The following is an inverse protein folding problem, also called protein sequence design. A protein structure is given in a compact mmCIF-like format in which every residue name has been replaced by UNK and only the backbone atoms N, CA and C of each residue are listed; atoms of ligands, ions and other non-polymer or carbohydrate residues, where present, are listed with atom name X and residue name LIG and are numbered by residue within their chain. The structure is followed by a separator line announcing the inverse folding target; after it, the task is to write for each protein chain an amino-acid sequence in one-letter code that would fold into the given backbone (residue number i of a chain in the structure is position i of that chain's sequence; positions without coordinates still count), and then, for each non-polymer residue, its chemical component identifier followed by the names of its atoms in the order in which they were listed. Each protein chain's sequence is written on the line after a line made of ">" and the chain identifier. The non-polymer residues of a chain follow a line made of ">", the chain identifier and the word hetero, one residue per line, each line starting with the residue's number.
data_IF_026022210660
#
_entry.id   IF_026022210660
#
_cell.length_a   1.000
_cell.length_b   1.000
_cell.length_c   1.000
_cell.angle_alpha   90.00
_cell.angle_beta   90.00
_cell.angle_gamma   90.00
#
_symmetry.space_group_name_H-M   'P 1'
#
loop_
_entity.id
_entity.type
_entity.pdbx_description
1 polymer ?
#
# COMPACT_ATOMS: atom_id res chain seq x y z
N UNK A 1 -29.42 -12.85 -5.27
CA UNK A 1 -28.26 -13.73 -5.67
C UNK A 1 -27.26 -13.45 -4.12
N UNK A 2 -27.48 -14.63 -3.56
CA UNK A 2 -26.63 -14.17 -2.02
C UNK A 2 -25.21 -14.50 -2.69
N UNK A 3 -24.35 -13.52 -2.73
CA UNK A 3 -22.66 -13.22 -3.20
C UNK A 3 -22.72 -14.55 -1.60
N UNK A 4 -21.49 -14.75 -2.11
CA UNK A 4 -20.55 -15.73 -1.89
C UNK A 4 -20.03 -15.32 -0.67
N UNK A 5 -19.79 -14.97 1.02
CA UNK A 5 -19.12 -14.14 1.60
C UNK A 5 -17.37 -13.92 1.42
N UNK A 6 -17.34 -13.10 0.36
CA UNK A 6 -15.80 -13.35 0.05
C UNK A 6 -14.73 -13.26 1.48
N UNK A 7 -14.11 -14.09 1.68
CA UNK A 7 -13.18 -14.42 2.72
C UNK A 7 -12.11 -13.38 2.40
N UNK A 8 -11.86 -12.68 3.81
CA UNK A 8 -11.93 -11.22 4.53
C UNK A 8 -10.16 -11.56 3.93
N UNK A 9 -9.69 -10.62 3.01
CA UNK A 9 -8.38 -10.87 2.72
C UNK A 9 -7.35 -10.38 3.20
N UNK A 10 -7.45 -9.63 4.63
CA UNK A 10 -6.59 -9.90 5.38
C UNK A 10 -6.27 -10.92 6.76
N UNK A 11 -7.19 -11.45 6.51
CA UNK A 11 -6.47 -12.93 7.42
C UNK A 11 -5.30 -13.58 6.99
N UNK A 12 -5.45 -13.78 5.37
CA UNK A 12 -4.19 -14.58 5.78
C UNK A 12 -2.71 -13.85 6.10
N UNK A 13 -2.67 -12.08 6.25
CA UNK A 13 -1.86 -11.50 6.80
C UNK A 13 -1.45 -11.80 8.25
N UNK A 14 -2.39 -11.55 9.04
CA UNK A 14 -2.56 -11.65 10.09
C UNK A 14 -2.34 -13.23 10.07
N UNK A 15 -2.48 -14.47 9.79
CA UNK A 15 -2.20 -15.78 10.12
C UNK A 15 -0.57 -15.63 10.05
N UNK A 16 0.02 -15.14 9.10
CA UNK A 16 1.20 -15.37 8.49
C UNK A 16 2.05 -14.16 9.47
N UNK A 17 1.64 -13.07 10.24
CA UNK A 17 1.98 -12.29 10.94
C UNK A 17 2.17 -13.15 12.29
N UNK A 18 1.32 -13.40 12.34
CA UNK A 18 1.15 -14.41 14.08
C UNK A 18 2.32 -15.96 13.55
N UNK A 19 2.67 -16.30 12.67
CA UNK A 19 3.33 -17.21 12.77
C UNK A 19 4.74 -16.83 12.23
N UNK A 20 4.62 -15.70 11.83
CA UNK A 20 5.94 -15.09 12.11
C UNK A 20 6.46 -14.57 13.30
N UNK A 21 5.66 -14.15 14.24
CA UNK A 21 5.70 -13.89 15.63
C UNK A 21 6.02 -15.16 16.47
N UNK A 22 5.52 -16.05 16.34
CA UNK A 22 5.66 -17.17 17.33
C UNK A 22 6.90 -17.94 16.65
N UNK A 23 7.52 -17.78 15.30
CA UNK A 23 8.89 -18.53 15.23
C UNK A 23 9.60 -17.57 15.89
N UNK A 24 9.62 -15.82 15.71
CA UNK A 24 10.68 -14.97 16.05
C UNK A 24 10.65 -15.22 17.93
N UNK A 25 9.35 -15.46 18.70
CA UNK A 25 9.82 -15.94 19.78
C UNK A 25 10.66 -17.20 19.79
N UNK A 26 10.36 -18.44 19.70
CA UNK A 26 11.22 -19.39 19.55
C UNK A 26 12.57 -19.42 19.29
N UNK A 27 12.91 -18.22 18.29
CA UNK A 27 14.35 -18.33 17.85
C UNK A 27 14.43 -17.21 19.55
N UNK A 28 14.13 -16.35 20.09
CA UNK A 28 14.16 -15.57 20.82
C UNK A 28 14.85 -17.00 22.25
N UNK A 29 13.90 -17.69 22.30
CA UNK A 29 14.40 -18.87 23.34
C UNK A 29 15.62 -19.63 22.83
N UNK A 30 15.69 -19.98 21.91
CA UNK A 30 16.68 -20.96 20.90
C UNK A 30 17.99 -21.03 21.59
N UNK A 31 19.01 -19.38 22.33
CA UNK A 31 20.54 -19.68 22.69
C UNK A 31 20.55 -20.06 23.75
N UNK A 32 18.85 -19.88 24.87
CA UNK A 32 19.24 -20.40 25.90
C UNK A 32 18.74 -22.15 26.10
N UNK A 33 18.01 -22.55 25.05
CA UNK A 33 17.65 -24.44 24.85
C UNK A 33 19.22 -24.77 24.64
N UNK A 34 20.00 -24.08 23.87
CA UNK A 34 21.44 -24.84 23.06
C UNK A 34 22.26 -24.44 24.35
N UNK A 35 21.84 -23.41 25.14
CA UNK A 35 23.08 -22.98 26.02
C UNK A 35 24.02 -22.34 25.50
N UNK A 36 24.07 -21.69 24.05
CA UNK A 36 24.94 -20.85 23.36
C UNK A 36 25.29 -19.53 24.39
N UNK A 37 26.83 -19.59 24.23
CA UNK A 37 27.17 -18.18 24.90
C UNK A 37 26.76 -16.84 24.15
N UNK A 38 26.51 -15.99 25.06
CA UNK A 38 25.77 -14.44 24.69
C UNK A 38 27.24 -13.95 23.46
N UNK A 39 28.12 -14.22 24.15
CA UNK A 39 28.97 -13.51 23.32
C UNK A 39 29.63 -14.35 21.73
N UNK A 40 29.07 -15.26 21.80
CA UNK A 40 29.02 -16.30 20.46
C UNK A 40 28.00 -16.02 19.41
N UNK A 41 27.48 -15.05 19.95
CA UNK A 41 26.25 -14.55 18.94
C UNK A 41 25.12 -15.13 19.66
N UNK A 42 24.66 -15.67 20.67
CA UNK A 42 23.72 -15.81 21.64
C UNK A 42 22.95 -14.36 21.95
N UNK A 43 23.77 -13.21 21.95
CA UNK A 43 22.85 -11.88 21.70
C UNK A 43 22.84 -11.73 20.97
N UNK A 44 23.59 -11.62 19.66
CA UNK A 44 22.55 -11.26 18.23
C UNK A 44 21.51 -11.93 17.73
N UNK A 45 21.45 -13.07 18.02
CA UNK A 45 20.30 -14.14 17.43
C UNK A 45 18.96 -13.31 18.56
N UNK A 46 19.17 -13.36 19.74
CA UNK A 46 17.86 -13.15 20.37
C UNK A 46 17.73 -11.82 20.53
N UNK A 47 18.71 -10.02 19.93
CA UNK A 47 18.09 -9.13 19.85
C UNK A 47 17.67 -9.48 18.19
N UNK A 48 18.14 -9.57 17.46
CA UNK A 48 17.50 -10.22 16.02
C UNK A 48 16.27 -10.56 15.76
N UNK A 49 15.91 -11.71 16.58
CA UNK A 49 14.54 -12.25 16.82
C UNK A 49 13.15 -11.43 18.02
N UNK A 50 13.69 -10.85 18.63
CA UNK A 50 13.01 -9.29 19.56
C UNK A 50 12.36 -8.58 18.00
N UNK A 51 13.78 -7.92 17.78
CA UNK A 51 13.18 -7.40 16.20
C UNK A 51 12.15 -7.64 15.99
N UNK A 52 12.19 -8.64 15.46
CA UNK A 52 11.49 -9.47 14.76
C UNK A 52 9.87 -9.41 15.15
N UNK A 53 10.20 -10.30 16.60
CA UNK A 53 8.98 -10.02 16.84
C UNK A 53 7.75 -9.00 17.46
N UNK A 54 8.78 -7.41 17.65
CA UNK A 54 8.04 -6.91 17.51
C UNK A 54 7.64 -6.23 16.39
N UNK A 55 7.88 -6.58 15.51
CA UNK A 55 7.96 -5.95 14.13
C UNK A 55 6.37 -6.51 13.83
N UNK A 56 6.26 -8.29 13.95
CA UNK A 56 5.80 -8.90 13.43
C UNK A 56 4.17 -8.70 14.37
N UNK A 57 4.26 -8.29 15.63
CA UNK A 57 3.20 -8.14 16.82
C UNK A 57 2.62 -6.61 16.27
N UNK A 58 3.74 -5.84 15.45
CA UNK A 58 2.69 -4.49 15.13
C UNK A 58 2.08 -4.53 14.21
N UNK A 59 2.71 -5.23 12.99
CA UNK A 59 1.74 -5.87 11.61
C UNK A 59 0.76 -6.59 11.88
N UNK A 60 0.49 -7.72 13.08
CA UNK A 60 -0.24 -7.83 13.08
C UNK A 60 -1.57 -7.68 13.94
N UNK A 61 -1.18 -6.52 15.15
CA UNK A 61 -2.48 -5.45 15.19
C UNK A 61 -2.85 -4.49 14.49
N UNK A 62 -2.35 -4.07 13.63
CA UNK A 62 -2.88 -3.47 12.71
C UNK A 62 -3.21 -4.09 11.37
N UNK A 63 -3.33 -5.23 10.86
CA UNK A 63 -3.49 -6.41 10.14
C UNK A 63 -5.50 -7.02 11.05
N UNK A 64 -5.03 -7.19 12.04
CA UNK A 64 -6.26 -7.92 12.95
C UNK A 64 -7.12 -6.60 12.69
N UNK A 65 -6.89 -5.69 13.28
CA UNK A 65 -8.14 -4.14 13.34
C UNK A 65 -8.81 -4.07 12.30
N UNK A 66 -7.76 -3.79 11.12
CA UNK A 66 -8.20 -3.80 9.85
C UNK A 66 -9.15 -5.35 9.52
N UNK A 67 -8.88 -6.48 9.59
CA UNK A 67 -9.56 -7.67 9.23
C UNK A 67 -11.37 -7.09 10.05
N UNK A 68 -11.35 -6.62 10.88
CA UNK A 68 -12.12 -6.94 11.88
C UNK A 68 -13.05 -5.91 11.20
N UNK A 69 -12.67 -4.78 10.91
CA UNK A 69 -13.34 -3.46 10.29
C UNK A 69 -13.70 -3.99 8.65
N UNK A 70 -13.01 -4.35 8.09
CA UNK A 70 -13.74 -4.89 6.71
C UNK A 70 -14.41 -5.97 6.96
N UNK A 71 -14.46 -6.97 7.87
CA UNK A 71 -15.75 -7.94 8.13
C UNK A 71 -16.95 -6.79 8.28
N UNK A 72 -16.82 -5.76 9.32
CA UNK A 72 -17.99 -4.74 9.65
C UNK A 72 -18.24 -4.38 7.83
N UNK A 73 -17.85 -3.81 6.89
CA UNK A 73 -17.94 -3.33 5.77
C UNK A 73 -18.76 -4.29 5.22
N UNK A 74 -18.31 -5.29 5.00
CA UNK A 74 -18.28 -6.66 3.98
C UNK A 74 -19.47 -7.08 4.73
N UNK A 75 -20.10 -7.67 5.74
CA UNK A 75 -21.23 -7.52 6.38
C UNK A 75 -22.33 -7.05 6.07
N UNK A 76 -22.03 -5.53 5.03
CA UNK A 76 -23.14 -4.91 5.43
C UNK A 76 -23.29 -3.34 5.74
N UNK A 77 -22.75 -3.63 7.37
CA UNK A 77 -23.18 -2.69 7.89
C UNK A 77 -22.39 -1.28 7.23
N UNK A 78 -23.48 -0.16 7.22
CA UNK A 78 -23.37 1.13 6.54
C UNK A 78 -22.74 1.08 5.32
N UNK A 79 -23.07 -0.13 4.20
CA UNK A 79 -22.78 -0.09 2.63
C UNK A 79 -23.14 0.90 2.18
N UNK A 80 -22.80 1.69 1.60
CA UNK A 80 -23.21 2.95 0.36
C UNK A 80 -23.65 2.33 -0.99
N UNK A 81 -22.32 1.65 -1.46
CA UNK A 81 -22.45 0.78 -2.59
C UNK A 81 -21.52 -0.13 -2.63
N UNK A 82 -21.73 -1.54 -3.87
CA UNK A 82 -20.96 -1.90 -4.11
C UNK A 82 -21.10 -2.67 -5.37
N UNK A 83 -19.89 -2.70 -6.32
CA UNK A 83 -19.79 -2.43 -7.62
C UNK A 83 -18.56 -3.75 -8.20
N UNK A 84 -19.00 -4.53 -9.23
CA UNK A 84 -17.99 -5.36 -9.93
C UNK A 84 -17.62 -4.95 -11.02
N UNK A 85 -16.23 -4.79 -11.76
CA UNK A 85 -15.75 -4.71 -12.87
C UNK A 85 -16.04 -6.20 -14.06
N UNK A 86 -16.46 -5.57 -15.10
CA UNK A 86 -16.14 -6.46 -16.15
C UNK A 86 -14.62 -6.66 -16.37
N UNK A 87 -14.31 -7.81 -16.97
CA UNK A 87 -12.62 -8.19 -16.92
C UNK A 87 -12.05 -7.43 -17.93
N UNK A 88 -12.75 -6.95 -19.08
CA UNK A 88 -12.07 -6.22 -20.36
C UNK A 88 -11.89 -4.32 -19.95
N UNK A 89 -12.89 -4.01 -18.60
CA UNK A 89 -12.72 -2.57 -18.05
C UNK A 89 -11.48 -2.72 -17.21
N UNK A 90 -11.42 -3.74 -16.54
CA UNK A 90 -11.10 -3.84 -15.30
C UNK A 90 -9.04 -3.85 -16.14
N UNK A 91 -8.69 -4.70 -16.48
CA UNK A 91 -7.67 -5.05 -17.78
C UNK A 91 -7.25 -3.39 -18.01
N UNK A 92 -8.24 -2.62 -18.71
CA UNK A 92 -8.08 -1.63 -19.23
C UNK A 92 -7.58 -0.53 -18.19
N UNK A 93 -8.10 -0.39 -17.20
CA UNK A 93 -7.94 0.21 -15.90
C UNK A 93 -6.26 0.01 -15.78
N UNK A 94 -6.24 -1.16 -15.20
CA UNK A 94 -4.55 -1.90 -14.49
C UNK A 94 -3.52 -1.31 -15.76
N UNK A 95 -3.56 -1.37 -16.67
CA UNK A 95 -2.81 -1.43 -17.91
C UNK A 95 -2.65 0.10 -18.06
N UNK A 96 -3.54 1.20 -17.63
CA UNK A 96 -3.65 2.49 -17.27
C UNK A 96 -2.35 3.07 -16.16
N UNK A 97 -2.93 2.16 -15.30
CA UNK A 97 -2.19 2.66 -14.21
C UNK A 97 -1.05 2.74 -13.60
N UNK A 98 -0.75 0.75 -14.47
CA UNK A 98 0.85 0.74 -14.13
C UNK A 98 1.48 1.73 -15.13
N UNK A 99 1.62 2.02 -16.46
CA UNK A 99 2.25 3.02 -17.10
C UNK A 99 2.22 4.36 -16.52
N UNK A 100 0.90 4.84 -15.48
CA UNK A 100 1.33 6.03 -14.69
C UNK A 100 2.43 6.00 -13.69
N UNK A 101 2.26 4.61 -12.92
CA UNK A 101 2.74 4.34 -11.65
C UNK A 101 4.60 4.28 -12.27
N UNK A 102 4.77 3.39 -13.36
CA UNK A 102 6.26 3.14 -14.18
C UNK A 102 6.31 5.21 -14.54
N UNK A 103 5.86 5.65 -15.32
CA UNK A 103 6.24 6.83 -16.12
C UNK A 103 6.11 7.77 -15.03
N UNK A 104 5.76 7.95 -13.77
CA UNK A 104 6.26 8.77 -12.79
C UNK A 104 7.55 8.56 -11.70
N UNK A 105 8.18 6.80 -11.40
CA UNK A 105 9.13 6.84 -10.40
C UNK A 105 10.07 6.66 -11.85
N UNK A 106 9.91 6.32 -13.04
CA UNK A 106 11.07 6.14 -14.07
C UNK A 106 12.14 7.33 -13.96
N UNK A 107 11.63 8.54 -14.11
CA UNK A 107 12.46 9.86 -14.56
C UNK A 107 13.45 10.33 -13.15
N UNK A 108 12.66 9.47 -11.63
CA UNK A 108 13.41 9.61 -10.53
C UNK A 108 14.64 8.78 -10.18
N UNK A 109 14.20 7.41 -10.45
CA UNK A 109 15.12 6.44 -10.65
C UNK A 109 16.23 6.93 -11.37
N UNK A 110 16.10 7.53 -12.68
CA UNK A 110 17.09 7.55 -13.54
C UNK A 110 17.62 8.71 -13.25
N UNK A 111 17.18 10.23 -12.45
CA UNK A 111 18.09 10.67 -12.24
C UNK A 111 18.69 10.35 -10.88
N UNK A 112 18.55 10.13 -9.60
CA UNK A 112 19.62 9.66 -8.71
C UNK A 112 20.27 8.12 -9.31
N UNK A 113 20.32 7.24 -10.41
CA UNK A 113 20.90 6.62 -11.14
C UNK A 113 22.29 7.63 -11.59
N UNK A 114 21.65 8.19 -12.09
CA UNK A 114 23.24 9.42 -12.79
C UNK A 114 23.83 10.26 -11.79
N UNK A 115 22.97 10.00 -10.64
CA UNK A 115 23.68 10.92 -10.09
C UNK A 115 24.99 10.05 -9.06
N UNK A 116 24.64 9.02 -8.66
CA UNK A 116 25.02 8.09 -8.57
C UNK A 116 25.87 7.74 -8.83
N UNK A 117 26.10 7.52 -9.90
CA UNK A 117 27.49 7.22 -10.78
C UNK A 117 28.06 8.28 -11.47
N UNK A 118 27.34 9.69 -11.49
CA UNK A 118 28.86 10.90 -11.37
C UNK A 118 29.71 10.64 -10.23
N UNK A 119 29.30 10.68 -9.13
CA UNK A 119 29.25 10.71 -7.89
C UNK A 119 30.61 9.65 -7.59
N UNK A 120 30.22 8.31 -7.54
CA UNK A 120 30.78 7.05 -7.92
C UNK A 120 32.17 6.95 -8.85
N UNK A 121 32.12 7.08 -9.67
CA UNK A 121 32.59 7.50 -11.31
C UNK A 121 33.95 8.31 -10.78
N UNK A 122 33.80 9.86 -9.99
CA UNK A 122 34.37 10.15 -9.57
C UNK A 122 35.18 10.32 -9.09
N UNK A 123 34.47 9.20 -7.80
CA UNK A 123 35.51 8.93 -6.58
C UNK A 123 36.70 7.78 -7.18
N UNK A 124 36.42 7.16 -8.29
CA UNK A 124 37.36 6.45 -8.45
C UNK A 124 38.24 6.77 -9.32
N UNK A 125 38.33 7.96 -9.98
CA UNK A 125 39.11 8.89 -10.79
C UNK A 125 40.45 9.39 -9.78
N UNK A 126 39.49 10.06 -8.74
CA UNK A 126 40.45 10.23 -7.04
C UNK A 126 41.45 9.75 -6.38
N UNK A 127 40.59 8.64 -6.36
CA UNK A 127 41.01 7.51 -5.42
C UNK A 127 41.02 5.87 -5.98
N UNK A 128 41.96 4.65 -6.71
CA UNK A 128 41.68 4.21 -7.60
C UNK A 128 40.95 2.82 -6.68
N UNK A 129 41.50 2.89 -5.41
CA UNK A 129 41.21 1.67 -4.49
C UNK A 129 39.84 1.72 -3.52
N UNK A 130 40.16 3.00 -2.59
CA UNK A 130 38.40 3.26 -2.20
C UNK A 130 37.46 3.44 -3.00
N UNK A 131 37.57 4.38 -4.19
CA UNK A 131 36.64 4.87 -4.95
C UNK A 131 36.51 3.61 -6.07
N UNK A 132 37.06 2.51 -6.65
CA UNK A 132 36.60 0.87 -6.39
C UNK A 132 35.15 0.75 -5.54
N UNK A 133 35.66 0.54 -4.66
CA UNK A 133 34.81 -0.05 -3.77
C UNK A 133 33.32 0.49 -3.49
N UNK A 134 33.82 2.08 -3.58
CA UNK A 134 32.47 3.14 -3.30
C UNK A 134 31.54 2.80 -4.60
N UNK A 135 31.78 2.80 -6.16
CA UNK A 135 31.46 3.40 -7.30
C UNK A 135 30.71 1.27 -7.44
N UNK A 136 31.48 0.17 -6.57
CA UNK A 136 30.67 -0.99 -6.49
C UNK A 136 29.22 -1.12 -5.76
N UNK A 137 29.25 -0.42 -4.88
CA UNK A 137 28.36 -0.67 -3.65
C UNK A 137 26.95 0.69 -4.16
N UNK A 138 27.77 1.54 -4.73
CA UNK A 138 26.75 3.01 -5.64
C UNK A 138 25.78 1.81 -6.65
N UNK A 139 26.37 1.64 -7.65
CA UNK A 139 25.71 0.59 -8.52
C UNK A 139 25.01 -0.59 -7.83
N UNK A 140 25.10 -1.22 -6.70
CA UNK A 140 24.82 -2.44 -6.08
C UNK A 140 23.25 -1.94 -5.82
N UNK A 141 23.20 -0.39 -5.10
CA UNK A 141 22.30 0.19 -4.65
C UNK A 141 21.36 0.53 -6.04
N UNK A 142 21.68 1.15 -6.98
CA UNK A 142 21.02 1.61 -7.91
C UNK A 142 20.17 0.54 -8.44
N UNK A 143 21.24 -0.88 -8.56
CA UNK A 143 20.46 -2.19 -9.47
C UNK A 143 19.66 -2.53 -7.97
N UNK A 144 19.62 -2.55 -6.58
CA UNK A 144 18.45 -2.77 -5.88
C UNK A 144 17.25 -1.76 -5.70
N UNK A 145 17.92 -0.60 -6.06
CA UNK A 145 16.35 0.42 -6.06
C UNK A 145 15.52 0.17 -7.50
N UNK A 146 16.29 0.28 -8.40
CA UNK A 146 15.77 -0.09 -9.78
C UNK A 146 14.73 -1.80 -9.45
N UNK A 147 15.29 -2.62 -8.88
CA UNK A 147 14.42 -3.96 -8.47
C UNK A 147 13.48 -3.82 -7.81
N UNK A 148 13.63 -3.30 -7.15
CA UNK A 148 11.67 -2.42 -5.90
C UNK A 148 11.56 -1.51 -7.07
N UNK A 149 11.52 -0.91 -7.34
CA UNK A 149 10.81 0.15 -8.31
C UNK A 149 10.13 -0.48 -9.64
N UNK A 150 10.50 -1.80 -10.26
CA UNK A 150 10.01 -2.58 -11.19
C UNK A 150 9.29 -3.63 -10.73
N UNK A 151 9.85 -4.19 -9.67
CA UNK A 151 9.04 -5.75 -8.99
C UNK A 151 8.14 -5.17 -8.45
N UNK A 152 8.20 -4.39 -7.30
CA UNK A 152 6.54 -4.27 -6.63
C UNK A 152 5.27 -3.82 -7.96
N UNK A 153 5.57 -3.26 -8.79
CA UNK A 153 4.67 -2.57 -9.62
C UNK A 153 4.07 -3.65 -10.34
N UNK A 154 5.32 -5.03 -11.16
CA UNK A 154 4.89 -6.04 -11.61
C UNK A 154 4.26 -7.03 -10.72
N UNK A 155 4.59 -7.19 -9.37
CA UNK A 155 4.51 -8.29 -8.56
C UNK A 155 2.75 -7.98 -8.13
N UNK A 156 2.99 -6.26 -8.30
CA UNK A 156 1.42 -5.79 -7.89
C UNK A 156 0.51 -6.19 -9.08
N UNK A 157 0.81 -5.97 -10.17
CA UNK A 157 0.12 -5.72 -11.47
C UNK A 157 -0.81 -7.21 -11.89
N UNK A 158 0.85 -8.87 -11.49
CA UNK A 158 0.40 -10.14 -11.67
C UNK A 158 -0.86 -10.83 -10.44
N UNK A 159 -0.81 -9.74 -9.61
CA UNK A 159 -1.81 -10.83 -8.42
C UNK A 159 -2.84 -9.94 -9.28
N UNK A 160 -2.94 -8.69 -9.28
CA UNK A 160 -4.62 -7.82 -9.69
C UNK A 160 -5.16 -7.93 -10.69
N UNK A 161 -4.48 -8.74 -11.76
CA UNK A 161 -4.78 -8.91 -12.84
C UNK A 161 -5.74 -10.75 -12.73
N UNK A 162 -4.93 -11.36 -11.76
CA UNK A 162 -6.06 -12.64 -11.31
C UNK A 162 -7.11 -12.45 -11.04
N UNK A 163 -7.12 -11.16 -9.76
CA UNK A 163 -8.13 -10.83 -8.95
C UNK A 163 -9.79 -10.36 -9.85
N UNK A 164 -11.04 -10.37 -9.83
CA UNK A 164 -12.23 -9.16 -10.64
C UNK A 164 -12.13 -8.41 -9.50
N UNK A 165 -12.28 -7.09 -10.13
CA UNK A 165 -11.72 -5.83 -9.92
C UNK A 165 -13.52 -5.66 -9.06
N UNK A 166 -13.43 -5.30 -7.59
CA UNK A 166 -14.54 -5.19 -6.75
C UNK A 166 -14.27 -4.25 -6.13
N UNK A 167 -15.04 -3.65 -5.73
CA UNK A 167 -14.81 -2.39 -4.52
C UNK A 167 -16.22 -2.21 -3.85
N UNK A 168 -16.19 -2.07 -2.32
CA UNK A 168 -17.15 -2.26 -1.37
C UNK A 168 -16.52 -0.57 -1.09
N UNK A 169 -17.62 0.15 -1.19
CA UNK A 169 -17.70 1.84 -0.60
C UNK A 169 -18.82 2.04 0.48
N UNK A 170 -18.21 1.92 1.69
CA UNK A 170 -18.74 2.57 2.99
C UNK A 170 -19.20 3.99 3.07
N UNK A 171 -19.48 4.54 4.39
CA UNK A 171 -20.29 5.95 4.50
C UNK A 171 -18.48 6.32 5.66
N UNK A 172 -17.48 5.55 6.10
CA UNK A 172 -16.49 5.92 7.27
C UNK A 172 -15.34 4.97 6.14
N UNK A 173 -15.36 4.19 4.92
CA UNK A 173 -14.60 2.65 4.28
C UNK A 173 -14.59 2.98 2.95
N UNK A 174 -13.35 2.73 2.52
CA UNK A 174 -13.19 1.96 0.96
C UNK A 174 -12.45 0.75 0.72
N UNK A 175 -12.76 -0.57 0.43
CA UNK A 175 -12.06 -1.06 0.20
C UNK A 175 -11.73 -1.73 -1.01
N UNK A 176 -10.95 -1.03 -1.81
CA UNK A 176 -10.69 -1.34 -3.24
C UNK A 176 -9.42 -2.10 -3.43
N UNK A 177 -9.18 -2.99 -4.14
CA UNK A 177 -8.05 -3.90 -4.52
C UNK A 177 -7.26 -4.50 -4.22
N UNK A 178 -8.01 -5.10 -2.49
CA UNK A 178 -6.95 -5.48 -1.47
C UNK A 178 -6.14 -4.19 -0.69
N UNK A 179 -6.70 -2.91 -1.17
CA UNK A 179 -6.51 -1.70 0.52
C UNK A 179 -7.83 -1.44 0.85
N UNK A 180 -7.66 -1.49 2.35
CA UNK A 180 -8.88 -1.34 2.69
C UNK A 180 -8.52 0.25 3.77
N UNK A 181 -9.34 1.42 3.40
CA UNK A 181 -8.83 2.65 3.87
C UNK A 181 -9.96 3.10 4.76
N UNK A 182 -9.89 3.30 5.40
CA UNK A 182 -10.69 4.13 6.66
C UNK A 182 -10.77 5.05 7.31
N UNK A 183 -11.53 6.16 7.61
CA UNK A 183 -11.48 7.83 7.81
C UNK A 183 -12.25 7.50 9.17
N UNK A 184 -11.91 8.52 10.16
CA UNK A 184 -12.61 8.83 11.62
C UNK A 184 -11.92 8.37 12.68
N UNK A 185 -10.96 7.10 12.49
CA UNK A 185 -10.60 6.32 13.87
C UNK A 185 -9.28 6.26 13.68
N UNK A 186 -8.15 6.69 13.15
CA UNK A 186 -6.79 6.57 12.79
C UNK A 186 -6.45 8.19 12.46
N UNK A 187 -6.92 9.36 12.24
CA UNK A 187 -6.89 10.76 11.70
C UNK A 187 -6.34 10.59 10.21
N UNK A 188 -6.77 10.09 9.71
CA UNK A 188 -7.63 10.22 8.56
C UNK A 188 -9.04 10.68 7.98
N UNK A 189 -8.82 11.58 7.76
CA UNK A 189 -10.42 12.48 7.19
C UNK A 189 -10.10 13.12 5.66
N UNK A 190 -11.38 12.70 5.53
CA UNK A 190 -12.02 12.71 4.03
C UNK A 190 -12.15 14.35 3.79
N UNK A 191 -10.97 14.54 2.92
CA UNK A 191 -11.34 16.22 2.78
C UNK A 191 -11.74 16.85 1.53
N UNK A 192 -11.98 15.78 0.76
CA UNK A 192 -12.88 16.14 -0.90
C UNK A 192 -12.80 14.80 -1.23
N UNK A 193 -13.87 14.91 -1.73
CA UNK A 193 -14.41 13.73 -2.97
C UNK A 193 -14.29 14.54 -4.67
N UNK A 194 -13.69 13.62 -5.55
CA UNK A 194 -13.74 15.22 -7.14
C UNK A 194 -14.07 13.94 -8.03
N UNK A 195 -14.65 14.12 -8.78
CA UNK A 195 -14.86 13.50 -10.23
C UNK A 195 -14.05 13.41 -11.70
N UNK A 196 -13.41 12.95 -11.60
CA UNK A 196 -12.58 12.97 -13.18
C UNK A 196 -13.59 12.64 -13.63
N UNK A 197 -13.54 13.38 -15.28
CA UNK A 197 -14.13 12.81 -16.02
C UNK A 197 -12.92 11.67 -17.12
N UNK A 198 -13.52 11.07 -17.88
CA UNK A 198 -13.07 10.38 -18.71
C UNK A 198 -12.08 10.75 -19.42
N UNK A 199 -10.42 10.64 -20.13
CA UNK A 199 -9.86 11.08 -20.46
C UNK A 199 -8.94 10.14 -21.21
N UNK A 200 -8.46 10.48 -22.99
CA UNK A 200 -8.57 9.57 -24.13
C UNK A 200 -7.64 7.93 -23.55
N UNK A 201 -6.92 8.09 -22.66
CA UNK A 201 -6.53 7.13 -22.22
C UNK A 201 -6.74 6.82 -20.38
N UNK A 202 -7.51 7.35 -19.60
CA UNK A 202 -8.42 7.11 -18.72
C UNK A 202 -10.11 6.91 -18.41
N UNK A 203 -10.14 5.89 -18.06
CA UNK A 203 -11.79 5.20 -17.90
C UNK A 203 -12.19 6.42 -16.32
N UNK A 204 -13.23 7.09 -16.22
CA UNK A 204 -14.11 8.16 -15.45
C UNK A 204 -13.64 7.89 -13.98
N UNK A 205 -13.56 8.35 -13.05
CA UNK A 205 -12.98 7.82 -11.96
C UNK A 205 -13.59 8.87 -10.57
N UNK A 206 -13.91 8.21 -9.46
CA UNK A 206 -13.95 8.87 -8.10
C UNK A 206 -12.92 9.19 -7.53
N UNK A 207 -12.13 10.36 -7.07
CA UNK A 207 -11.03 10.63 -6.69
C UNK A 207 -11.38 10.74 -5.15
N UNK A 208 -11.04 10.35 -3.90
CA UNK A 208 -11.28 10.71 -2.96
C UNK A 208 -9.91 11.06 -2.20
N UNK A 209 -9.78 12.01 -2.05
CA UNK A 209 -8.92 12.73 -1.34
C UNK A 209 -8.85 12.81 0.04
N UNK A 210 -7.88 12.15 0.77
CA UNK A 210 -7.34 11.93 2.47
C UNK A 210 -6.37 12.77 3.05
N UNK A 211 -6.80 13.73 3.99
CA UNK A 211 -5.59 14.07 4.71
C UNK A 211 -5.74 13.17 6.11
N UNK A 212 -4.07 13.26 6.19
CA UNK A 212 -3.92 12.56 7.57
C UNK A 212 -2.52 13.20 7.95
N UNK A 213 -2.46 13.56 9.69
CA UNK A 213 -1.11 14.08 10.16
C UNK A 213 -0.04 13.63 9.90
N UNK A 214 0.87 14.73 10.06
CA UNK A 214 2.60 13.74 9.64
C UNK A 214 3.48 14.92 10.53
N UNK A 215 4.60 14.10 10.90
CA UNK A 215 5.21 15.39 11.59
C UNK A 215 6.16 16.45 10.54
N UNK A 216 5.61 16.68 9.07
CA UNK A 216 5.83 17.69 8.63
C UNK A 216 4.75 18.52 7.62
N UNK A 217 3.36 18.23 8.49
CA UNK A 217 2.04 18.77 7.95
C UNK A 217 1.35 17.84 7.66
N UNK A 218 0.11 18.71 7.15
CA UNK A 218 -0.92 17.59 6.50
C UNK A 218 -0.36 16.97 5.43
N UNK A 219 -0.57 15.92 4.93
CA UNK A 219 -0.20 14.88 3.65
C UNK A 219 -1.50 14.50 3.32
N UNK A 220 -1.20 14.28 2.02
CA UNK A 220 -2.81 14.46 1.42
C UNK A 220 -2.54 12.48 0.66
N UNK A 221 -3.77 11.96 1.01
CA UNK A 221 -3.78 11.09 0.35
C UNK A 221 -4.63 10.42 -0.77
N UNK A 222 -4.40 10.62 -2.06
CA UNK A 222 -5.49 10.73 -3.13
C UNK A 222 -5.90 8.88 -3.74
N UNK A 223 -7.17 8.53 -3.23
CA UNK A 223 -7.79 7.31 -3.78
C UNK A 223 -8.04 7.37 -5.00
N UNK A 224 -7.85 6.62 -6.21
CA UNK A 224 -8.50 6.62 -7.33
C UNK A 224 -9.46 5.61 -7.79
N UNK A 225 -11.00 5.99 -8.04
CA UNK A 225 -11.85 4.29 -8.25
C UNK A 225 -12.48 5.02 -9.37
N UNK A 226 -12.16 3.54 -10.47
CA UNK A 226 -12.75 3.84 -11.35
C UNK A 226 -14.37 3.60 -11.21
N UNK A 227 -15.30 4.36 -11.81
CA UNK A 227 -16.33 4.18 -12.27
C UNK A 227 -16.76 2.93 -13.26
N UNK A 228 -17.35 1.99 -13.47
CA UNK A 228 -18.09 0.72 -13.94
C UNK A 228 -18.91 1.62 -14.84
N UNK A 229 -19.15 1.48 -16.59
CA UNK A 229 -19.90 1.92 -17.04
C UNK A 229 -21.73 1.81 -16.82
N UNK A 230 -21.66 0.49 -16.43
CA UNK A 230 -22.95 0.21 -15.15
C UNK A 230 -23.71 1.11 -14.73
N UNK A 231 -22.70 1.72 -13.67
CA UNK A 231 -22.79 1.90 -12.35
C UNK A 231 -22.75 3.52 -12.11
N UNK A 232 -22.72 4.57 -13.43
CA UNK A 232 -22.82 5.95 -13.54
C UNK A 232 -23.11 6.88 -12.66
N UNK A 233 -25.17 6.27 -12.51
CA UNK A 233 -25.87 7.43 -11.93
C UNK A 233 -25.54 7.02 -10.15
N UNK A 234 -25.37 6.17 -10.25
CA UNK A 234 -25.27 5.31 -8.66
C UNK A 234 -23.51 6.34 -8.17
N UNK A 235 -22.95 6.18 -8.97
CA UNK A 235 -21.54 6.93 -9.07
C UNK A 235 -21.51 8.91 -8.45
N UNK A 236 -22.30 9.37 -9.35
CA UNK A 236 -23.00 10.61 -9.18
C UNK A 236 -24.05 10.60 -7.79
N UNK A 237 -24.34 9.85 -7.48
CA UNK A 237 -25.59 9.62 -6.52
C UNK A 237 -24.58 9.67 -4.85
N UNK A 238 -23.82 8.93 -4.92
CA UNK A 238 -22.54 8.64 -4.07
C UNK A 238 -21.34 10.55 -3.92
N UNK A 239 -21.18 11.08 -5.41
CA UNK A 239 -20.59 12.53 -5.17
C UNK A 239 -21.29 13.37 -4.45
N UNK A 240 -22.77 12.93 -4.95
CA UNK A 240 -23.66 14.26 -4.02
C UNK A 240 -23.66 14.11 -2.92
N UNK A 241 -23.91 12.49 -2.32
CA UNK A 241 -23.69 12.44 -0.46
C UNK A 241 -22.81 12.60 0.31
N UNK A 242 -21.05 12.24 -0.48
CA UNK A 242 -20.10 12.74 -0.07
C UNK A 242 -19.72 14.25 0.35
N UNK A 243 -20.02 14.77 -1.04
CA UNK A 243 -19.55 16.54 -0.99
C UNK A 243 -20.57 17.12 -0.29
N UNK A 244 -22.56 16.33 0.66
CA UNK A 244 -22.92 17.37 1.41
C UNK A 244 -22.25 17.19 3.19
N UNK A 245 -21.82 16.52 2.95
CA UNK A 245 -20.96 15.34 4.56
C UNK A 245 -19.89 16.43 4.76
N UNK A 246 -18.75 16.64 3.44
CA UNK A 246 -17.78 17.46 3.79
C UNK A 246 -17.61 18.50 3.80
N UNK A 247 -19.15 19.24 3.34
CA UNK A 247 -19.31 20.77 3.55
C UNK A 247 -19.08 21.29 4.96
N UNK A 248 -20.40 19.83 6.27
CA UNK A 248 -20.59 20.41 7.19
C UNK A 248 -19.95 20.24 7.71
N UNK A 249 -18.59 19.47 8.07
CA UNK A 249 -17.43 19.04 8.83
C UNK A 249 -16.57 20.56 9.01
N UNK A 250 -16.36 21.30 7.56
CA UNK A 250 -15.87 22.38 7.90
C UNK A 250 -16.13 23.56 8.50
N UNK A 251 -14.99 24.04 9.19
CA UNK A 251 -15.19 25.26 10.61
C UNK A 251 -15.77 25.75 9.70
N UNK A 252 -16.89 26.92 10.36
CA UNK A 252 -16.97 28.34 9.82
C UNK A 252 -15.95 29.12 10.07
N UNK A 253 -15.25 29.86 8.59
CA UNK A 253 -14.53 30.42 8.56
C UNK A 253 -14.43 31.57 9.42
#
# INVERSE_FOLDING_TARGET
>A
MISQPIPNPLYPVVVSAGVVLAGAIALMFLPALIQLDGMDGGFAITFGALFLAISALVTLLVFWRNAVLLDRVIAGTHLLAHWTYEPGEWAQYLDSERQEQIDEKLPLVFIVACWALLIGGGFWLFDPEAGFIVFLVMVGLIILVSLLAYGLPWLRFKRDRHRLGEVWIASSAIYFRGNFVHWGELGLRLEQVSLRPASENQAPCLCFELSYPSQAGEQTYNLRIPIPRRHRAVAYDLFEHFSQTTIQDSPPA
#
